data_IF_233060378873
#
_entry.id   IF_233060378873
#
_cell.length_a   1.000
_cell.length_b   1.000
_cell.length_c   1.000
_cell.angle_alpha   90.00
_cell.angle_beta   90.00
_cell.angle_gamma   90.00
#
_symmetry.space_group_name_H-M   'P 1'
#
loop_
_entity.id
_entity.type
_entity.pdbx_description
1 polymer ?
#
# COMPACT_ATOMS: atom_id res chain seq x y z
N UNK A 1 -14.66 10.09 23.77
CA UNK A 1 -15.69 9.54 24.43
C UNK A 1 -14.75 8.89 25.75
N UNK A 2 -14.67 9.43 26.62
CA UNK A 2 -14.29 9.13 27.96
C UNK A 2 -14.82 7.71 29.07
N UNK A 3 -14.44 6.61 28.79
CA UNK A 3 -14.92 5.39 29.76
C UNK A 3 -14.59 5.45 31.00
N UNK A 4 -15.44 6.19 31.70
CA UNK A 4 -15.28 6.42 33.14
C UNK A 4 -15.74 4.39 34.19
N UNK A 5 -15.13 4.28 34.26
CA UNK A 5 -15.21 2.74 35.23
C UNK A 5 -15.40 3.47 36.79
N UNK A 6 -16.44 4.05 37.00
CA UNK A 6 -17.08 4.39 38.53
C UNK A 6 -17.76 3.37 39.11
N UNK A 7 -16.80 2.86 40.60
CA UNK A 7 -16.92 2.27 41.53
C UNK A 7 -18.31 2.55 42.47
N UNK A 8 -19.25 1.81 42.64
CA UNK A 8 -20.50 2.40 43.38
C UNK A 8 -21.60 1.32 43.33
N UNK A 9 -21.34 0.16 44.00
CA UNK A 9 -23.15 -0.20 44.44
C UNK A 9 -22.83 -2.00 45.01
N UNK A 10 -23.53 -2.24 46.56
CA UNK A 10 -22.62 -3.44 46.88
C UNK A 10 -23.93 -4.38 46.47
N UNK A 11 -23.94 -5.32 45.90
CA UNK A 11 -24.89 -6.18 45.42
C UNK A 11 -24.09 -7.46 45.08
N UNK A 12 -24.71 -8.62 45.82
CA UNK A 12 -24.52 -10.02 46.09
C UNK A 12 -24.42 -10.09 44.94
N UNK A 13 -23.58 -10.32 43.67
CA UNK A 13 -23.53 -11.18 42.57
C UNK A 13 -22.13 -12.00 42.75
N UNK A 14 -22.13 -13.68 42.36
CA UNK A 14 -21.13 -14.46 41.70
C UNK A 14 -20.02 -13.33 41.16
N UNK A 15 -19.13 -14.00 41.74
CA UNK A 15 -17.29 -14.01 41.45
C UNK A 15 -17.53 -13.94 40.04
N UNK A 16 -18.28 -13.35 39.10
CA UNK A 16 -17.23 -13.37 38.02
C UNK A 16 -16.12 -12.38 38.43
N UNK A 17 -14.88 -12.97 37.70
CA UNK A 17 -14.05 -12.12 38.04
C UNK A 17 -13.65 -11.82 36.42
N UNK A 18 -14.13 -10.54 36.24
CA UNK A 18 -13.96 -9.93 34.79
C UNK A 18 -12.41 -9.79 34.97
N UNK A 19 -12.53 -10.79 33.95
CA UNK A 19 -10.88 -11.30 33.68
C UNK A 19 -10.28 -9.76 32.86
N UNK A 20 -9.92 -8.96 33.50
CA UNK A 20 -9.15 -7.61 32.82
C UNK A 20 -8.04 -8.64 31.87
N UNK A 21 -8.82 -8.87 30.35
CA UNK A 21 -7.94 -9.63 29.87
C UNK A 21 -6.78 -9.06 30.08
N UNK A 22 -5.33 -9.18 29.78
CA UNK A 22 -4.40 -8.51 30.13
C UNK A 22 -4.36 -7.86 28.64
N UNK A 23 -4.16 -6.61 28.70
CA UNK A 23 -4.70 -6.13 27.27
C UNK A 23 -3.30 -6.37 26.39
N UNK A 24 -2.80 -6.91 25.77
CA UNK A 24 -1.96 -6.81 24.79
C UNK A 24 -1.36 -5.47 24.44
N UNK A 25 -0.40 -5.27 24.75
CA UNK A 25 0.18 -3.86 24.77
C UNK A 25 -0.19 -2.85 26.19
N UNK A 26 -0.89 -3.61 27.10
CA UNK A 26 -1.14 -2.67 28.44
C UNK A 26 -1.95 -1.88 28.47
N UNK A 27 -2.21 -0.80 29.04
CA UNK A 27 -3.11 0.64 29.67
C UNK A 27 -2.31 1.61 27.83
N UNK A 28 -3.04 2.25 27.40
CA UNK A 28 -2.57 3.07 26.53
C UNK A 28 -2.42 4.43 27.73
N UNK A 29 -0.90 5.11 27.57
CA UNK A 29 -0.16 6.22 28.25
C UNK A 29 0.25 7.36 27.32
N UNK A 30 -0.46 8.31 28.02
CA UNK A 30 0.19 9.79 27.50
C UNK A 30 1.42 10.11 27.24
N UNK A 31 2.32 8.97 27.59
CA UNK A 31 4.50 9.60 27.77
C UNK A 31 4.51 9.25 26.30
N UNK A 32 5.10 10.56 25.72
CA UNK A 32 5.79 10.62 25.02
C UNK A 32 7.32 10.04 24.44
N UNK A 33 7.84 9.10 25.42
CA UNK A 33 9.02 8.87 25.93
C UNK A 33 9.11 7.76 24.46
N UNK A 34 9.87 8.40 23.35
CA UNK A 34 10.23 7.61 22.46
C UNK A 34 11.57 6.31 22.94
N UNK A 35 10.94 5.38 22.77
CA UNK A 35 12.02 3.82 23.33
C UNK A 35 12.75 4.02 21.84
N UNK A 36 14.08 4.20 22.33
CA UNK A 36 15.52 3.87 21.57
C UNK A 36 15.20 2.32 19.99
N UNK A 37 15.24 3.24 19.40
CA UNK A 37 15.53 2.05 17.91
C UNK A 37 16.82 1.09 17.81
N UNK A 38 17.86 1.96 18.90
CA UNK A 38 19.01 0.88 19.53
C UNK A 38 18.50 -0.06 19.56
N UNK A 39 18.03 0.18 20.56
CA UNK A 39 17.61 -1.51 21.67
C UNK A 39 16.53 -2.35 21.10
N UNK A 40 15.39 -1.97 20.08
CA UNK A 40 15.15 -2.88 19.57
C UNK A 40 15.86 -4.02 18.71
N UNK A 41 17.27 -3.17 17.79
CA UNK A 41 17.36 -3.43 16.34
C UNK A 41 18.68 -4.47 17.18
N UNK A 42 18.82 -3.85 18.46
CA UNK A 42 20.39 -4.51 19.76
C UNK A 42 19.59 -6.29 19.85
N UNK A 43 18.07 -6.39 20.17
CA UNK A 43 17.27 -7.14 20.89
C UNK A 43 16.97 -8.12 19.69
N UNK A 44 16.87 -7.80 18.08
CA UNK A 44 16.48 -8.21 17.10
C UNK A 44 17.52 -9.27 16.88
N UNK A 45 18.95 -8.34 16.72
CA UNK A 45 20.65 -8.75 15.60
C UNK A 45 20.84 -9.95 17.28
N UNK A 46 20.16 -10.07 18.31
CA UNK A 46 20.31 -11.01 19.02
C UNK A 46 19.57 -12.04 20.04
N UNK A 47 18.32 -12.09 18.51
CA UNK A 47 16.95 -12.46 18.85
C UNK A 47 16.87 -12.86 19.92
N UNK A 48 16.91 -11.83 21.16
CA UNK A 48 16.73 -12.23 22.06
C UNK A 48 14.34 -11.59 22.26
N UNK A 49 13.83 -12.43 21.78
CA UNK A 49 12.42 -11.84 21.18
C UNK A 49 11.53 -11.67 22.20
N UNK A 50 11.86 -12.41 23.52
CA UNK A 50 11.06 -11.54 24.96
C UNK A 50 11.35 -10.02 25.32
N UNK A 51 13.21 -9.95 25.13
CA UNK A 51 13.01 -8.17 25.09
C UNK A 51 12.41 -7.40 24.09
N UNK A 52 12.74 -8.11 23.04
CA UNK A 52 12.20 -7.04 21.65
C UNK A 52 10.76 -6.75 21.69
N UNK A 53 10.24 -8.31 22.11
CA UNK A 53 8.35 -8.21 22.24
C UNK A 53 8.18 -7.17 23.92
N UNK A 54 8.54 -7.05 24.37
CA UNK A 54 8.29 -5.74 25.57
C UNK A 54 8.81 -4.58 25.09
N UNK A 55 9.90 -4.01 24.67
CA UNK A 55 10.51 -2.67 23.59
C UNK A 55 8.80 -2.54 22.97
N UNK A 56 8.33 -3.61 22.20
CA UNK A 56 7.20 -2.81 20.95
C UNK A 56 5.63 -3.02 21.54
N UNK A 57 5.58 -3.65 22.81
CA UNK A 57 4.12 -3.42 23.77
C UNK A 57 5.02 -2.09 24.43
N UNK A 58 5.84 -1.48 24.83
CA UNK A 58 6.06 -0.11 25.66
C UNK A 58 5.74 0.47 23.93
N UNK A 59 6.06 0.67 23.18
CA UNK A 59 6.02 1.40 21.66
C UNK A 59 4.72 1.28 21.60
N UNK A 60 3.83 0.23 22.32
CA UNK A 60 2.30 0.06 21.75
C UNK A 60 1.76 1.38 22.64
N UNK A 61 2.25 0.96 23.65
CA UNK A 61 1.44 1.81 24.85
C UNK A 61 1.89 3.20 24.97
N UNK A 62 2.79 3.88 24.00
CA UNK A 62 3.22 5.09 24.10
C UNK A 62 2.30 5.56 22.79
N UNK A 63 1.95 5.07 22.02
CA UNK A 63 1.46 5.40 20.79
C UNK A 63 0.19 4.29 20.46
N UNK A 64 -0.44 4.67 21.13
CA UNK A 64 -2.05 3.19 20.83
C UNK A 64 -2.65 3.86 19.89
N UNK A 65 -3.09 5.34 19.21
CA UNK A 65 -3.53 5.45 18.02
C UNK A 65 -2.65 5.13 17.03
N UNK A 66 -1.35 4.78 16.66
CA UNK A 66 -0.95 4.45 15.52
C UNK A 66 -0.99 2.98 14.96
N UNK A 67 -1.88 2.45 14.51
CA UNK A 67 -1.66 1.49 13.69
C UNK A 67 -0.42 0.40 13.33
N UNK A 68 0.94 1.18 13.18
CA UNK A 68 1.90 0.40 11.89
C UNK A 68 2.24 0.21 13.62
N UNK A 69 2.46 0.79 14.61
CA UNK A 69 3.20 0.09 15.72
C UNK A 69 2.58 -1.38 16.43
N UNK A 70 1.02 -1.56 16.55
CA UNK A 70 0.44 -2.66 16.79
C UNK A 70 0.55 -3.88 15.71
N UNK A 71 0.70 -3.15 14.18
CA UNK A 71 1.17 -4.28 13.15
C UNK A 71 2.90 -4.90 13.50
N UNK A 72 4.04 -4.09 14.56
CA UNK A 72 5.46 -4.27 14.14
C UNK A 72 5.13 -5.27 15.19
N UNK A 73 3.89 -4.94 16.35
CA UNK A 73 4.39 -6.14 17.62
C UNK A 73 3.69 -7.50 17.16
N UNK A 74 2.29 -7.29 16.46
CA UNK A 74 2.04 -8.41 15.93
C UNK A 74 3.23 -9.52 15.34
N UNK A 75 4.04 -8.71 14.10
CA UNK A 75 5.18 -9.21 13.04
C UNK A 75 5.90 -9.74 14.22
N UNK A 76 6.21 -9.17 15.25
CA UNK A 76 7.41 -9.41 15.99
C UNK A 76 6.85 -11.35 16.86
N UNK A 77 5.53 -11.09 17.06
CA UNK A 77 4.97 -12.01 18.20
C UNK A 77 5.02 -13.26 16.83
N UNK A 78 5.15 -13.10 15.55
CA UNK A 78 4.83 -14.25 14.72
C UNK A 78 6.12 -14.86 14.40
N UNK A 79 7.41 -13.44 14.33
CA UNK A 79 8.71 -13.92 14.01
C UNK A 79 9.23 -15.01 15.34
N UNK A 80 8.93 -14.37 16.58
CA UNK A 80 8.64 -15.33 17.81
C UNK A 80 8.43 -16.76 17.79
N UNK A 81 7.84 -17.19 17.12
CA UNK A 81 6.76 -18.64 16.98
C UNK A 81 5.44 -18.20 18.05
N UNK A 82 4.86 -16.89 18.65
CA UNK A 82 3.83 -17.10 19.23
C UNK A 82 2.33 -16.57 18.38
N UNK A 83 1.79 -17.16 17.53
CA UNK A 83 0.72 -17.02 16.88
C UNK A 83 -0.66 -16.58 17.59
N UNK A 84 -0.67 -17.15 18.77
CA UNK A 84 -1.84 -17.03 19.47
C UNK A 84 -1.62 -15.46 20.21
N UNK A 85 -0.83 -15.16 20.83
CA UNK A 85 -0.54 -13.83 20.99
C UNK A 85 -0.28 -12.97 19.70
N UNK A 86 0.23 -12.60 18.60
CA UNK A 86 -0.40 -12.59 17.63
C UNK A 86 -1.85 -11.87 17.32
N UNK A 87 -2.67 -13.06 16.95
CA UNK A 87 -3.96 -12.88 16.82
C UNK A 87 -4.78 -12.20 18.24
N UNK A 88 -3.82 -12.17 18.83
CA UNK A 88 -5.17 -11.39 20.62
C UNK A 88 -4.47 -10.14 19.79
N UNK A 89 -3.42 -9.25 19.49
CA UNK A 89 -3.05 -8.08 19.01
C UNK A 89 -3.69 -7.63 18.25
N UNK A 90 -4.12 -8.67 16.72
CA UNK A 90 -4.76 -7.87 15.61
C UNK A 90 -6.14 -7.48 16.16
N UNK A 91 -7.03 -8.60 16.69
CA UNK A 91 -8.35 -8.88 17.68
C UNK A 91 -8.59 -7.34 18.44
N UNK A 92 -7.40 -7.22 19.17
CA UNK A 92 -7.24 -5.54 20.15
C UNK A 92 -7.22 -4.57 19.24
N UNK A 93 -6.26 -4.59 17.93
CA UNK A 93 -6.36 -3.54 16.87
C UNK A 93 -7.81 -3.25 16.34
N UNK A 94 -8.77 -4.63 15.70
CA UNK A 94 -9.90 -4.28 15.39
C UNK A 94 -11.06 -3.82 16.34
N UNK A 95 -10.87 -4.36 17.77
CA UNK A 95 -11.87 -3.49 18.78
C UNK A 95 -11.50 -2.10 19.12
N UNK A 96 -10.58 -1.65 18.50
CA UNK A 96 -10.03 -0.17 18.28
C UNK A 96 -10.51 0.77 17.17
N UNK A 97 -10.89 -0.20 16.53
CA UNK A 97 -11.44 0.83 15.24
C UNK A 97 -10.04 0.31 14.23
N UNK A 98 -9.19 -0.15 14.61
CA UNK A 98 -7.92 -0.12 13.31
C UNK A 98 -8.71 -0.43 12.11
N UNK A 99 -8.24 -0.57 10.78
CA UNK A 99 -8.41 -1.08 9.68
C UNK A 99 -7.75 -2.54 9.66
N UNK A 100 -8.01 -4.01 9.79
CA UNK A 100 -6.94 -5.07 9.42
C UNK A 100 -7.31 -5.24 8.41
N UNK A 101 -6.59 -5.07 7.32
CA UNK A 101 -6.28 -5.05 5.87
C UNK A 101 -5.14 -5.54 5.14
N UNK A 102 -5.11 -6.64 4.39
CA UNK A 102 -4.15 -7.47 4.36
C UNK A 102 -3.48 -6.91 2.94
N UNK A 103 -4.34 -6.23 1.80
CA UNK A 103 -4.21 -5.72 0.47
C UNK A 103 -3.09 -4.29 1.14
N UNK A 104 -3.61 -3.91 2.06
CA UNK A 104 -2.65 -2.65 2.32
C UNK A 104 -1.22 -2.57 2.98
N UNK A 105 -1.63 -3.18 3.96
CA UNK A 105 -0.47 -3.97 4.61
C UNK A 105 0.78 -5.27 4.46
N UNK A 106 -0.07 -5.54 3.64
CA UNK A 106 0.87 -7.35 2.95
C UNK A 106 2.65 -6.98 2.83
N UNK A 107 2.56 -5.59 1.99
CA UNK A 107 4.16 -5.17 1.62
C UNK A 107 5.20 -4.84 2.32
N UNK A 108 4.53 -4.19 4.14
CA UNK A 108 5.29 -4.03 5.07
C UNK A 108 5.24 -5.06 6.01
N UNK A 109 4.46 -6.32 5.90
CA UNK A 109 4.36 -7.27 7.23
C UNK A 109 3.46 -8.09 6.21
N UNK A 110 4.74 -8.95 5.65
CA UNK A 110 4.77 -10.17 4.53
C UNK A 110 4.48 -11.70 5.93
N UNK A 111 4.96 -11.53 6.97
CA UNK A 111 4.47 -12.42 7.83
C UNK A 111 2.89 -12.55 8.08
N UNK A 112 2.45 -11.50 8.65
CA UNK A 112 1.14 -11.02 9.05
C UNK A 112 -0.02 -11.66 7.69
N UNK A 113 0.58 -11.65 6.69
CA UNK A 113 -0.07 -11.52 5.45
C UNK A 113 -0.18 -12.97 5.62
N UNK A 114 0.74 -13.90 5.78
CA UNK A 114 0.52 -15.10 5.66
C UNK A 114 -0.34 -15.79 6.66
N UNK A 115 -0.22 -15.30 8.22
CA UNK A 115 -0.70 -15.45 8.84
C UNK A 115 -2.26 -15.33 9.14
N UNK A 116 -3.01 -14.63 8.04
CA UNK A 116 -4.11 -14.46 7.95
C UNK A 116 -4.49 -15.14 7.14
N UNK A 117 -3.89 -16.32 6.68
CA UNK A 117 -4.65 -17.51 5.97
C UNK A 117 -4.57 -18.53 6.65
N UNK A 118 -4.06 -18.43 7.66
CA UNK A 118 -3.80 -20.06 8.73
C UNK A 118 -5.04 -20.04 9.32
N UNK A 119 -5.24 -21.71 9.54
CA UNK A 119 -6.49 -22.11 10.28
C UNK A 119 -6.80 -21.55 11.51
N UNK A 120 -5.75 -21.31 12.12
CA UNK A 120 -5.59 -20.27 13.48
C UNK A 120 -6.43 -18.79 13.85
N UNK A 121 -6.02 -18.27 12.41
CA UNK A 121 -6.52 -17.53 12.32
C UNK A 121 -7.98 -16.85 11.62
N UNK A 122 -7.97 -17.94 10.54
CA UNK A 122 -9.43 -18.29 9.86
C UNK A 122 -10.68 -18.71 10.87
N UNK A 123 -10.05 -19.36 11.59
CA UNK A 123 -10.97 -20.08 12.66
C UNK A 123 -11.52 -19.21 13.75
N UNK A 124 -10.97 -18.11 14.24
CA UNK A 124 -10.68 -16.40 15.05
C UNK A 124 -12.30 -15.88 14.45
N UNK A 125 -12.83 -15.54 16.00
CA UNK A 125 -14.14 -14.35 15.83
C UNK A 125 -13.85 -13.38 14.36
N UNK A 126 -12.37 -12.66 14.64
CA UNK A 126 -11.71 -12.17 13.83
C UNK A 126 -11.36 -12.32 12.05
N UNK A 127 -10.78 -13.26 11.76
CA UNK A 127 -10.86 -14.16 11.02
C UNK A 127 -12.28 -14.48 10.18
N UNK A 128 -13.45 -14.43 10.68
CA UNK A 128 -14.56 -14.82 10.53
C UNK A 128 -15.13 -14.03 9.95
N UNK A 129 -14.96 -12.54 10.82
CA UNK A 129 -15.41 -11.28 10.51
C UNK A 129 -14.56 -10.53 9.40
N UNK A 130 -13.63 -10.86 9.05
CA UNK A 130 -12.37 -10.29 7.91
C UNK A 130 -13.38 -11.28 6.78
N UNK A 131 -13.03 -12.42 6.90
CA UNK A 131 -13.79 -13.55 5.39
C UNK A 131 -15.20 -13.07 5.13
N UNK A 132 -16.31 -12.86 5.87
CA UNK A 132 -17.58 -11.68 5.91
C UNK A 132 -17.41 -10.45 4.81
N UNK A 133 -16.41 -9.64 5.27
CA UNK A 133 -16.02 -8.31 4.38
C UNK A 133 -15.35 -8.57 3.39
N UNK A 134 -14.76 -9.40 3.07
CA UNK A 134 -14.19 -9.84 1.83
C UNK A 134 -15.08 -10.66 0.71
N UNK A 135 -15.86 -11.18 1.06
CA UNK A 135 -17.29 -11.54 0.45
C UNK A 135 -18.01 -10.78 0.10
N UNK A 136 -18.14 -9.45 1.07
CA UNK A 136 -19.10 -8.85 0.76
C UNK A 136 -18.14 -7.82 -0.38
N UNK A 137 -17.22 -7.49 -0.45
CA UNK A 137 -16.49 -6.74 -1.32
C UNK A 137 -15.97 -7.30 -2.47
N UNK A 138 -16.00 -8.53 -2.59
CA UNK A 138 -16.00 -9.40 -3.99
C UNK A 138 -17.00 -9.65 -4.44
N UNK A 139 -18.57 -9.92 -3.87
CA UNK A 139 -20.02 -9.16 -4.48
C UNK A 139 -20.19 -8.31 -5.32
N UNK A 140 -19.67 -6.56 -4.76
CA UNK A 140 -19.76 -5.48 -5.21
C UNK A 140 -18.95 -5.79 -6.45
N UNK A 141 -17.32 -6.27 -6.15
CA UNK A 141 -16.38 -6.09 -7.63
C UNK A 141 -17.48 -7.29 -8.73
N UNK A 142 -17.58 -8.09 -8.72
CA UNK A 142 -18.20 -9.06 -9.73
C UNK A 142 -19.76 -8.09 -10.22
N UNK A 143 -20.51 -7.11 -9.51
CA UNK A 143 -21.33 -6.36 -10.30
C UNK A 143 -20.82 -5.43 -10.60
N UNK A 144 -19.45 -4.36 -10.26
CA UNK A 144 -19.06 -4.17 -11.36
C UNK A 144 -18.35 -4.17 -12.09
N UNK A 145 -17.89 -5.38 -12.51
CA UNK A 145 -17.19 -5.71 -13.89
C UNK A 145 -18.57 -6.40 -14.24
N UNK A 146 -19.85 -6.80 -14.17
CA UNK A 146 -20.92 -6.60 -15.05
C UNK A 146 -21.58 -5.32 -15.63
N UNK A 147 -21.37 -4.36 -14.85
CA UNK A 147 -21.39 -2.73 -14.96
C UNK A 147 -20.18 -2.53 -16.10
N UNK A 148 -19.06 -2.30 -15.59
CA UNK A 148 -17.39 -2.48 -16.25
C UNK A 148 -18.34 -3.21 -17.97
N UNK A 149 -18.14 -4.00 -18.40
CA UNK A 149 -18.71 -4.52 -19.52
C UNK A 149 -19.34 -4.13 -19.95
N UNK A 150 -20.30 -3.25 -19.91
CA UNK A 150 -21.51 -2.26 -20.25
C UNK A 150 -21.47 -1.02 -20.00
N UNK A 151 -19.88 -0.73 -20.02
CA UNK A 151 -19.96 0.52 -20.13
C UNK A 151 -19.84 1.43 -21.85
N UNK A 152 -20.10 2.69 -22.05
CA UNK A 152 -20.10 2.52 -23.19
C UNK A 152 -18.53 3.32 -23.75
N UNK A 153 -18.08 2.75 -24.92
CA UNK A 153 -17.09 3.23 -25.48
C UNK A 153 -16.20 4.37 -24.96
N UNK A 154 -17.25 5.74 -25.11
CA UNK A 154 -17.18 7.21 -24.83
C UNK A 154 -16.58 7.46 -23.21
N UNK A 155 -17.02 6.37 -22.46
CA UNK A 155 -16.87 6.38 -21.07
C UNK A 155 -15.66 5.94 -20.51
N UNK A 156 -14.83 5.33 -21.64
CA UNK A 156 -13.76 4.60 -21.36
C UNK A 156 -12.42 5.04 -22.00
N UNK A 157 -11.05 4.58 -21.23
CA UNK A 157 -9.84 5.71 -21.66
C UNK A 157 -9.52 4.92 -22.55
N UNK A 158 -8.88 4.75 -23.79
CA UNK A 158 -7.89 3.87 -24.48
C UNK A 158 -7.33 2.72 -23.67
N UNK A 159 -7.45 1.65 -24.68
CA UNK A 159 -6.52 0.38 -23.89
C UNK A 159 -5.79 0.37 -23.97
N UNK A 160 -4.78 0.91 -24.42
CA UNK A 160 -3.50 1.62 -24.23
C UNK A 160 -3.07 3.03 -24.09
N UNK A 161 -3.02 3.32 -23.26
CA UNK A 161 -2.89 4.71 -22.26
C UNK A 161 -1.28 5.42 -22.65
N UNK A 162 -1.03 6.40 -23.34
CA UNK A 162 0.51 6.71 -22.98
C UNK A 162 0.46 7.98 -22.14
N UNK A 163 0.56 8.12 -21.06
CA UNK A 163 0.87 9.50 -20.54
C UNK A 163 2.58 9.84 -20.81
N UNK A 164 2.66 11.05 -21.79
CA UNK A 164 3.64 11.43 -22.15
C UNK A 164 4.70 12.69 -21.35
N UNK A 165 5.35 13.32 -21.23
CA UNK A 165 6.34 13.88 -20.40
C UNK A 165 6.19 13.50 -18.86
N UNK A 166 6.01 11.63 -19.11
CA UNK A 166 5.89 11.43 -17.73
C UNK A 166 6.87 11.46 -16.88
N UNK A 167 7.00 11.63 -15.56
CA UNK A 167 8.00 11.50 -14.35
C UNK A 167 7.45 10.90 -13.37
N UNK A 168 7.62 9.50 -13.50
CA UNK A 168 6.79 8.25 -12.98
C UNK A 168 7.01 8.34 -11.26
N UNK A 169 7.33 9.18 -10.65
CA UNK A 169 7.79 8.43 -9.04
C UNK A 169 8.36 10.89 -8.86
N UNK A 170 8.25 10.75 -7.06
CA UNK A 170 8.82 11.90 -6.38
C UNK A 170 10.12 12.46 -6.93
N UNK A 171 10.38 13.80 -7.11
CA UNK A 171 11.30 13.96 -7.50
C UNK A 171 12.29 13.68 -9.15
N UNK A 172 11.33 13.21 -9.40
CA UNK A 172 12.06 12.72 -11.05
C UNK A 172 12.42 13.73 -11.98
N UNK A 173 13.32 13.53 -12.34
CA UNK A 173 13.66 14.86 -13.39
C UNK A 173 14.51 14.24 -14.77
N UNK A 174 14.39 15.18 -16.11
CA UNK A 174 15.23 14.83 -16.76
C UNK A 174 16.38 15.34 -16.94
N UNK A 175 17.12 15.39 -17.53
CA UNK A 175 18.78 16.44 -18.17
C UNK A 175 19.74 15.33 -18.09
N UNK A 176 20.51 15.62 -17.53
CA UNK A 176 21.79 14.66 -17.09
C UNK A 176 22.00 13.61 -16.46
N UNK A 177 21.65 12.28 -16.92
CA UNK A 177 22.15 11.00 -16.16
C UNK A 177 23.02 9.90 -16.18
N UNK A 178 23.83 10.00 -15.81
CA UNK A 178 24.76 8.60 -15.66
C UNK A 178 24.31 7.34 -15.79
N UNK A 179 25.26 6.67 -16.60
CA UNK A 179 24.97 5.21 -17.27
C UNK A 179 25.28 4.49 -16.10
N UNK A 180 24.67 3.70 -15.40
CA UNK A 180 24.82 2.44 -14.02
C UNK A 180 25.46 0.94 -14.98
N UNK A 181 24.60 0.84 -15.72
CA UNK A 181 24.59 -0.35 -16.98
C UNK A 181 24.54 0.22 -18.53
N UNK A 182 25.40 -1.07 -18.87
CA UNK A 182 25.48 -0.62 -20.48
C UNK A 182 23.94 -0.82 -20.90
N UNK A 183 23.40 -0.29 -21.81
CA UNK A 183 22.05 -0.18 -22.11
C UNK A 183 21.89 -0.08 -23.27
N UNK A 184 20.91 -0.65 -24.01
CA UNK A 184 20.58 -0.69 -25.33
C UNK A 184 19.46 -0.23 -25.93
N UNK A 185 19.40 1.33 -26.94
CA UNK A 185 18.30 2.16 -26.75
C UNK A 185 17.84 1.65 -28.23
N UNK A 186 16.74 1.63 -27.93
CA UNK A 186 15.29 1.49 -29.32
C UNK A 186 14.96 2.27 -29.88
N UNK A 187 14.62 2.36 -31.25
CA UNK A 187 13.75 3.78 -32.10
C UNK A 187 12.85 4.42 -31.86
N UNK A 188 11.86 3.59 -30.61
CA UNK A 188 10.63 3.94 -30.17
C UNK A 188 10.48 2.70 -29.32
N UNK A 189 9.32 3.38 -28.29
CA UNK A 189 9.00 2.54 -27.13
C UNK A 189 7.77 0.99 -27.59
N UNK A 190 8.62 -0.26 -27.47
CA UNK A 190 7.83 -1.13 -27.74
C UNK A 190 8.76 -1.93 -28.83
N UNK A 191 9.83 -1.09 -29.47
CA UNK A 191 10.75 -1.88 -30.95
C UNK A 191 11.99 -2.36 -30.21
N UNK A 192 11.95 -3.45 -31.02
CA UNK A 192 12.76 -4.66 -31.02
C UNK A 192 14.29 -3.65 -31.80
N UNK A 193 14.09 -2.76 -32.63
CA UNK A 193 15.32 -1.92 -33.04
C UNK A 193 16.12 -1.06 -32.87
N UNK A 194 17.78 -1.99 -32.17
CA UNK A 194 18.45 -1.06 -31.31
C UNK A 194 18.94 0.03 -32.69
N UNK A 195 19.23 1.08 -31.65
CA UNK A 195 19.56 2.52 -32.65
C UNK A 195 20.62 3.00 -31.67
N UNK A 196 21.20 2.35 -30.97
CA UNK A 196 21.99 2.59 -30.32
C UNK A 196 22.36 2.12 -28.69
N UNK A 197 23.98 2.32 -27.99
CA UNK A 197 23.67 1.89 -26.64
C UNK A 197 24.79 2.69 -25.97
N UNK A 198 23.92 2.53 -24.78
CA UNK A 198 24.80 3.96 -23.97
C UNK A 198 25.40 2.64 -22.90
N UNK A 199 26.77 3.02 -23.14
CA UNK A 199 27.80 2.37 -22.40
C UNK A 199 28.05 2.84 -20.46
N UNK A 200 28.32 1.60 -19.99
CA UNK A 200 28.47 1.85 -18.27
C UNK A 200 29.46 2.98 -18.29
N UNK A 201 28.92 3.66 -17.12
CA UNK A 201 30.06 4.70 -16.46
C UNK A 201 29.86 6.26 -17.85
N UNK A 202 29.33 6.29 -18.66
CA UNK A 202 29.19 7.37 -19.58
C UNK A 202 28.02 8.29 -19.03
N UNK A 203 27.89 9.61 -19.45
CA UNK A 203 26.67 10.30 -19.61
C UNK A 203 26.07 10.36 -20.57
N UNK A 204 24.90 10.39 -20.26
CA UNK A 204 23.73 10.83 -21.38
C UNK A 204 22.80 11.77 -20.59
N UNK A 205 21.71 12.55 -22.19
CA UNK A 205 20.72 13.29 -21.78
C UNK A 205 19.41 12.59 -21.90
N UNK A 206 18.42 12.53 -20.83
CA UNK A 206 17.13 12.21 -20.64
C UNK A 206 16.66 13.35 -21.28
N UNK A 207 15.81 13.34 -22.52
CA UNK A 207 15.34 14.24 -22.93
C UNK A 207 13.47 14.48 -22.48
N UNK A 208 13.10 13.32 -22.22
CA UNK A 208 11.59 13.09 -21.91
C UNK A 208 11.05 11.78 -21.83
N UNK A 209 9.80 11.19 -20.82
CA UNK A 209 9.18 9.87 -20.71
C UNK A 209 8.07 9.86 -20.86
N UNK A 210 7.67 8.54 -21.57
CA UNK A 210 6.63 7.99 -21.56
C UNK A 210 6.02 6.72 -20.69
N UNK A 211 4.80 6.76 -19.77
CA UNK A 211 4.29 6.01 -19.08
C UNK A 211 3.35 4.95 -20.08
N UNK A 212 3.25 3.89 -20.67
CA UNK A 212 2.39 3.15 -21.14
C UNK A 212 2.08 2.07 -20.36
N UNK A 213 0.81 1.94 -20.51
CA UNK A 213 -0.01 1.39 -19.22
C UNK A 213 -1.52 1.26 -20.08
N UNK A 214 -2.26 0.05 -19.17
CA UNK A 214 -3.88 -0.39 -19.35
C UNK A 214 -4.73 0.17 -18.39
N UNK A 215 -5.01 1.18 -18.58
CA UNK A 215 -6.41 1.64 -17.16
C UNK A 215 -6.75 1.00 -16.67
N UNK A 216 -6.53 0.90 -15.31
CA UNK A 216 -7.44 -0.20 -14.54
C UNK A 216 -8.98 0.19 -14.21
N UNK A 217 -9.67 -0.28 -14.07
CA UNK A 217 -10.52 0.01 -13.25
C UNK A 217 -10.79 0.12 -11.85
N UNK A 218 -11.48 0.90 -11.39
CA UNK A 218 -11.94 1.22 -9.81
C UNK A 218 -13.49 1.67 -9.67
N UNK A 219 -13.89 0.99 -9.02
CA UNK A 219 -15.50 1.20 -8.43
C UNK A 219 -15.75 2.39 -7.55
N UNK A 220 -15.86 3.49 -7.63
CA UNK A 220 -16.30 4.54 -6.45
C UNK A 220 -17.36 4.06 -5.47
N UNK A 221 -16.85 3.54 -4.24
CA UNK A 221 -17.72 3.62 -2.87
C UNK A 221 -18.37 5.21 -2.42
N UNK A 222 -17.59 5.88 -2.40
CA UNK A 222 -18.19 7.35 -1.57
C UNK A 222 -18.32 8.25 -2.27
N UNK A 223 -18.57 8.87 -2.05
CA UNK A 223 -19.11 10.58 -2.82
C UNK A 223 -18.09 10.99 -2.17
N UNK A 224 -17.79 12.31 -3.44
CA UNK A 224 -16.57 13.37 -2.83
C UNK A 224 -16.14 14.18 -4.67
N UNK A 225 -14.60 13.62 -4.90
CA UNK A 225 -14.10 13.99 -6.23
C UNK A 225 -14.81 13.69 -7.58
N UNK A 226 -15.04 12.05 -7.32
CA UNK A 226 -15.97 11.04 -8.18
C UNK A 226 -17.36 11.04 -7.66
N UNK A 227 -18.63 10.25 -8.15
CA UNK A 227 -19.50 9.91 -7.59
C UNK A 227 -19.63 8.50 -7.26
N UNK A 228 -20.43 8.41 -6.34
CA UNK A 228 -20.06 7.46 -5.42
C UNK A 228 -21.23 5.95 -6.60
N UNK A 229 -20.82 4.64 -6.55
CA UNK A 229 -21.07 3.82 -7.75
C UNK A 229 -20.79 4.35 -9.17
N UNK A 230 -19.93 5.58 -9.66
CA UNK A 230 -19.37 5.35 -10.98
C UNK A 230 -18.10 4.49 -11.23
N UNK A 231 -17.61 4.23 -12.31
CA UNK A 231 -16.57 3.71 -12.74
C UNK A 231 -15.24 5.00 -13.10
N UNK A 232 -14.19 4.42 -12.33
CA UNK A 232 -12.64 5.53 -12.95
C UNK A 232 -11.74 4.34 -13.35
N UNK A 233 -10.94 5.12 -14.31
CA UNK A 233 -9.47 4.25 -14.43
C UNK A 233 -8.70 4.96 -14.22
N UNK A 234 -7.40 4.30 -13.40
CA UNK A 234 -6.48 4.53 -13.04
C UNK A 234 -6.10 4.68 -14.28
N UNK A 235 -5.05 5.47 -14.61
CA UNK A 235 -4.02 5.98 -15.47
C UNK A 235 -2.37 6.23 -14.95
N UNK A 236 -1.39 6.79 -15.28
CA UNK A 236 0.16 6.92 -14.47
C UNK A 236 -0.07 7.54 -13.20
N UNK A 237 0.85 7.16 -12.38
CA UNK A 237 1.32 7.34 -10.98
C UNK A 237 2.42 8.71 -11.24
N UNK A 238 1.91 9.65 -9.98
CA UNK A 238 2.64 11.42 -10.13
C UNK A 238 3.66 10.87 -8.95
N UNK A 239 3.68 10.21 -8.38
CA UNK A 239 4.44 10.41 -7.02
C UNK A 239 3.71 10.25 -5.66
N UNK A 240 3.87 10.06 -4.55
CA UNK A 240 3.61 10.57 -3.78
C UNK A 240 1.94 10.28 -3.16
N UNK A 241 1.69 9.01 -3.56
CA UNK A 241 0.39 8.39 -3.54
C UNK A 241 -0.71 8.94 -4.35
N UNK A 242 -0.20 10.22 -5.26
CA UNK A 242 -1.48 10.23 -6.08
C UNK A 242 -1.13 9.90 -8.08
N UNK A 243 -2.24 9.83 -8.43
CA UNK A 243 -2.07 9.41 -10.12
C UNK A 243 -3.17 10.22 -10.76
N UNK A 244 -3.10 10.48 -11.78
CA UNK A 244 -3.98 10.45 -12.87
C UNK A 244 -5.38 9.35 -12.93
N UNK A 245 -6.29 9.84 -13.11
CA UNK A 245 -7.54 9.37 -13.24
C UNK A 245 -8.71 9.74 -14.64
N UNK A 246 -9.09 8.94 -15.15
CA UNK A 246 -9.77 8.74 -16.08
C UNK A 246 -11.50 8.96 -15.43
N UNK A 247 -12.49 9.74 -15.39
CA UNK A 247 -13.38 10.42 -15.56
C UNK A 247 -14.22 10.76 -16.15
N UNK A 248 -15.66 10.20 -17.07
CA UNK A 248 -16.60 11.02 -17.89
C UNK A 248 -15.87 11.84 -19.06
N UNK A 249 -14.77 11.38 -19.39
CA UNK A 249 -14.17 12.14 -20.81
C UNK A 249 -12.91 12.89 -20.10
N UNK A 250 -12.92 13.38 -19.13
CA UNK A 250 -11.63 13.92 -18.17
C UNK A 250 -10.51 13.09 -17.84
N UNK A 251 -9.57 13.61 -17.91
CA UNK A 251 -8.36 12.98 -16.57
C UNK A 251 -8.32 14.35 -15.52
N UNK A 252 -8.22 13.59 -14.30
CA UNK A 252 -8.30 14.19 -13.11
C UNK A 252 -7.12 13.65 -12.36
N UNK A 253 -6.52 14.22 -11.32
CA UNK A 253 -5.30 14.62 -10.45
C UNK A 253 -6.42 13.66 -8.75
N UNK A 254 -5.99 12.65 -8.42
CA UNK A 254 -6.56 12.26 -6.97
C UNK A 254 -5.45 11.39 -6.47
N UNK A 255 -5.69 11.33 -5.12
CA UNK A 255 -4.76 10.45 -4.03
C UNK A 255 -5.89 9.04 -4.52
N UNK A 256 -4.53 8.06 -4.69
CA UNK A 256 -4.31 6.41 -4.56
C UNK A 256 -4.93 6.01 -3.58
N UNK A 257 -6.08 6.09 -2.82
CA UNK A 257 -6.90 6.10 -1.52
C UNK A 257 -7.85 4.86 -2.15
N UNK A 258 -7.64 4.09 -3.14
CA UNK A 258 -8.42 2.55 -3.22
C UNK A 258 -7.51 1.33 -2.96
N UNK A 259 -8.26 0.33 -2.67
CA UNK A 259 -7.54 -1.06 -2.69
C UNK A 259 -8.11 -1.74 -3.51
N UNK A 260 -7.73 -3.08 -3.29
CA UNK A 260 -8.10 -4.26 -3.42
C UNK A 260 -9.42 -4.59 -2.92
N UNK A 261 -9.70 -4.30 -1.60
CA UNK A 261 -10.22 -4.31 -0.49
C UNK A 261 -10.75 -2.96 0.04
N UNK A 262 -11.95 -2.70 -0.05
CA UNK A 262 -12.26 -1.57 1.23
C UNK A 262 -13.41 -2.09 1.77
N UNK A 263 -12.54 -2.82 3.27
CA UNK A 263 -13.65 -3.05 4.19
C UNK A 263 -14.64 -2.29 4.84
N UNK A 264 -14.12 -0.73 5.08
CA UNK A 264 -14.74 0.21 5.51
C UNK A 264 -14.79 1.19 4.91
N UNK A 265 -15.26 1.98 3.55
CA UNK A 265 -15.54 2.64 3.03
C UNK A 265 -15.40 4.04 3.16
N UNK A 266 -14.30 5.04 2.72
CA UNK A 266 -14.06 6.68 3.64
C UNK A 266 -13.55 7.02 2.36
N UNK A 267 -12.71 8.51 2.65
CA UNK A 267 -11.85 9.16 2.20
C UNK A 267 -10.61 8.62 2.30
N UNK A 268 -10.08 7.43 3.35
CA UNK A 268 -8.86 7.09 3.27
C UNK A 268 -9.18 5.56 2.31
N UNK A 269 -9.96 4.77 1.76
CA UNK A 269 -10.32 3.90 1.24
C UNK A 269 -11.65 4.01 0.21
N UNK A 270 -11.46 5.38 -0.42
CA UNK A 270 -12.72 5.59 -1.47
C UNK A 270 -13.07 4.76 -2.47
N UNK A 271 -12.39 3.88 -3.14
CA UNK A 271 -12.07 3.28 -4.18
C UNK A 271 -12.30 1.34 -3.91
N UNK A 272 -12.41 0.54 -4.74
CA UNK A 272 -12.50 -0.78 -4.93
C UNK A 272 -11.59 -1.06 -6.09
N UNK A 273 -10.81 -1.78 -6.41
CA UNK A 273 -10.16 -2.43 -8.23
C UNK A 273 -11.08 -3.47 -8.24
N UNK A 274 -11.86 -2.99 -9.43
CA UNK A 274 -12.46 -4.38 -10.11
C UNK A 274 -11.93 -5.12 -10.79
N UNK A 275 -10.68 -5.03 -11.39
CA UNK A 275 -9.58 -6.21 -11.68
C UNK A 275 -8.88 -6.60 -10.20
N UNK A 276 -8.37 -8.57 -10.68
CA UNK A 276 -7.23 -8.59 -9.16
C UNK A 276 -5.88 -8.40 -9.47
N UNK A 277 -5.30 -7.20 -10.98
CA UNK A 277 -4.51 -7.06 -10.82
C UNK A 277 -4.61 -5.52 -11.75
N UNK A 278 -3.60 -4.79 -11.35
CA UNK A 278 -3.48 -3.11 -12.08
C UNK A 278 -2.31 -3.46 -12.52
N UNK A 279 -2.07 -3.89 -13.99
CA UNK A 279 -1.14 -3.76 -14.85
C UNK A 279 0.00 -2.95 -14.24
N UNK A 280 0.88 -2.93 -13.88
CA UNK A 280 2.38 -1.66 -14.11
C UNK A 280 2.22 -1.12 -15.03
N UNK A 281 2.70 0.32 -14.79
CA UNK A 281 2.85 0.97 -16.47
C UNK A 281 4.17 0.97 -16.54
N UNK A 282 4.99 0.52 -17.93
CA UNK A 282 5.86 0.73 -18.31
C UNK A 282 6.35 2.42 -18.58
N UNK A 283 7.28 2.58 -17.80
CA UNK A 283 8.47 4.05 -18.38
C UNK A 283 9.17 3.89 -18.91
N UNK A 284 9.12 4.28 -19.94
CA UNK A 284 10.01 5.22 -21.06
C UNK A 284 10.96 6.06 -21.23
N UNK A 285 11.85 5.62 -21.47
CA UNK A 285 12.71 7.10 -21.53
C UNK A 285 13.42 7.29 -22.56
N UNK A 286 13.28 8.51 -23.25
CA UNK A 286 14.01 8.90 -24.25
C UNK A 286 15.67 9.60 -24.03
N UNK A 287 16.52 8.92 -24.81
CA UNK A 287 17.22 9.75 -24.13
C UNK A 287 18.11 9.77 -25.67
N UNK A 288 19.49 10.93 -25.33
CA UNK A 288 20.08 11.17 -26.23
C UNK A 288 21.78 10.76 -25.41
N UNK A 289 22.47 9.75 -26.42
CA UNK A 289 23.79 9.99 -26.22
C UNK A 289 24.77 10.90 -26.75
N UNK A 290 26.02 11.22 -26.40
CA UNK A 290 27.12 12.45 -26.59
C UNK A 290 27.27 12.27 -28.11
N UNK A 291 26.97 11.05 -28.82
CA UNK A 291 27.08 10.92 -30.41
C UNK A 291 26.26 11.85 -31.14
N UNK A 292 25.07 12.19 -30.28
CA UNK A 292 23.78 12.80 -31.23
C UNK A 292 22.62 11.98 -31.26
N UNK A 293 23.21 10.21 -31.05
CA UNK A 293 22.13 9.58 -31.30
C UNK A 293 21.15 9.45 -30.31
N UNK A 294 19.49 9.83 -30.58
CA UNK A 294 18.56 9.13 -29.94
C UNK A 294 18.02 8.25 -30.01
N UNK A 295 17.54 6.98 -28.69
CA UNK A 295 16.34 6.47 -28.50
C UNK A 295 16.29 6.48 -27.46
N UNK A 296 15.07 5.10 -26.97
CA UNK A 296 14.44 4.57 -25.92
C UNK A 296 14.61 3.70 -25.41
N UNK A 297 14.47 3.61 -24.00
CA UNK A 297 15.00 2.44 -23.45
C UNK A 297 13.59 2.50 -21.87
N UNK A 298 13.46 1.56 -21.62
CA UNK A 298 12.65 1.13 -20.60
C UNK A 298 13.46 0.34 -18.99
N UNK A 299 14.80 0.58 -19.22
CA UNK A 299 15.58 0.32 -18.31
C UNK A 299 15.96 1.12 -17.74
N UNK A 300 14.94 1.79 -16.58
CA UNK A 300 15.18 3.10 -15.69
C UNK A 300 15.98 2.71 -14.43
N UNK A 301 15.99 1.67 -14.02
CA UNK A 301 17.10 1.26 -12.95
C UNK A 301 18.53 1.26 -13.81
N UNK A 302 18.78 1.30 -15.12
CA UNK A 302 20.28 1.12 -15.63
C UNK A 302 20.85 2.51 -15.76
N UNK A 303 20.22 4.03 -15.04
CA UNK A 303 20.23 5.22 -14.96
C UNK A 303 20.74 5.88 -13.55
N UNK A 304 21.77 6.23 -13.68
CA UNK A 304 21.33 7.33 -11.80
C UNK A 304 21.21 8.86 -12.33
N UNK A 305 21.15 9.71 -11.17
CA UNK A 305 20.60 11.07 -11.28
C UNK A 305 19.48 11.30 -11.78
N UNK A 306 18.29 10.70 -11.90
CA UNK A 306 16.89 10.45 -12.13
C UNK A 306 16.28 10.95 -11.04
N UNK A 307 16.64 10.88 -9.86
CA UNK A 307 15.90 10.77 -8.80
C UNK A 307 16.60 12.56 -8.34
N UNK A 308 16.35 13.51 -7.89
CA UNK A 308 16.77 14.81 -7.04
C UNK A 308 16.64 14.58 -5.50
N UNK A 309 15.93 13.55 -5.44
CA UNK A 309 15.93 13.71 -3.59
C UNK A 309 16.61 12.51 -2.85
N UNK A 310 17.47 11.94 -3.48
CA UNK A 310 18.57 11.14 -2.77
C UNK A 310 19.27 10.25 -3.50
#
# INVERSE_FOLDING_TARGET
MRVFCTAGVLILLAAGSALCEEVIGGPCQDDRGWIGSKQMREAERSHDWDRLIDLRKQEVRTGCGIAYRWYELADTLLQAGRPKEALRVLQAMDARGFEINPSREASNFPRIERFLTTPLFEASPLGQKLGKLEAISDERRREFARKLRRLPAKERPPEHYVAKNACPFECCRFGDWSVLATTNLVANPGSERVVGTASKGSRVIALTGEVHLTPAPVQVLTDGLFRKGSIVFVLDKLGEGYANFYANGKIVQAEENYARYCFRPSEACWGETILPAVPEGIWWIKIRLPNGVVGWSSRSNHFGNNDACG
#
